data_IF_204484663705
#
_entry.id   IF_204484663705
#
_cell.length_a   1.000
_cell.length_b   1.000
_cell.length_c   1.000
_cell.angle_alpha   90.00
_cell.angle_beta   90.00
_cell.angle_gamma   90.00
#
_symmetry.space_group_name_H-M   'P 1'
#
loop_
_entity.id
_entity.type
_entity.pdbx_description
1 polymer ?
#
# COMPACT_ATOMS: atom_id res chain seq x y z
N UNK A 1 59.54 -11.40 -48.10
CA UNK A 1 60.90 -11.27 -46.87
C UNK A 1 59.40 -10.60 -45.80
N UNK A 2 59.66 -11.51 -44.32
CA UNK A 2 59.18 -10.97 -43.46
C UNK A 2 59.52 -9.29 -42.58
N UNK A 3 58.15 -8.96 -42.15
CA UNK A 3 58.15 -8.22 -41.20
C UNK A 3 56.85 -8.75 -40.07
N UNK A 4 57.96 -9.25 -38.77
CA UNK A 4 57.35 -9.39 -37.35
C UNK A 4 56.21 -9.45 -37.13
N UNK A 5 55.33 -10.69 -36.29
CA UNK A 5 54.11 -11.00 -35.59
C UNK A 5 55.14 -10.56 -34.34
N UNK A 6 54.08 -9.72 -33.62
CA UNK A 6 54.44 -9.35 -32.23
C UNK A 6 53.43 -10.66 -31.80
N UNK A 7 53.12 -11.55 -31.33
CA UNK A 7 52.49 -12.39 -30.54
C UNK A 7 51.53 -12.23 -29.53
N UNK A 8 50.44 -12.03 -29.93
CA UNK A 8 49.29 -11.95 -28.59
C UNK A 8 49.96 -12.26 -26.87
N UNK A 9 49.82 -12.34 -26.05
CA UNK A 9 50.47 -12.60 -24.93
C UNK A 9 49.33 -13.95 -24.64
N UNK A 10 49.52 -15.07 -24.20
CA UNK A 10 48.91 -16.33 -23.87
C UNK A 10 47.37 -16.46 -23.09
N UNK A 11 46.16 -16.74 -23.29
CA UNK A 11 45.20 -16.98 -22.32
C UNK A 11 45.45 -17.32 -21.27
N UNK A 12 45.09 -16.18 -20.32
CA UNK A 12 45.01 -17.36 -18.85
C UNK A 12 43.62 -18.19 -18.66
N UNK A 13 43.90 -19.63 -18.41
CA UNK A 13 43.04 -20.00 -18.79
C UNK A 13 42.09 -20.76 -17.70
N UNK A 14 41.33 -19.49 -16.74
CA UNK A 14 40.87 -19.80 -16.05
C UNK A 14 39.53 -19.37 -15.98
N UNK A 15 38.84 -18.75 -17.15
CA UNK A 15 37.76 -18.20 -17.64
C UNK A 15 36.69 -19.60 -18.17
N UNK A 16 35.54 -20.12 -17.71
CA UNK A 16 34.64 -21.17 -17.83
C UNK A 16 33.13 -20.43 -17.92
N UNK A 17 32.75 -20.78 -19.48
CA UNK A 17 31.68 -20.37 -19.92
C UNK A 17 30.44 -20.75 -19.93
N UNK A 18 29.46 -21.18 -19.02
CA UNK A 18 28.48 -21.77 -18.77
C UNK A 18 27.19 -21.39 -19.25
N UNK A 19 26.37 -22.30 -20.21
CA UNK A 19 25.34 -21.69 -20.71
C UNK A 19 23.99 -21.66 -19.69
N UNK A 20 23.54 -20.81 -18.93
CA UNK A 20 22.36 -20.88 -17.78
C UNK A 20 21.24 -21.52 -18.33
N UNK A 21 20.32 -21.51 -19.36
CA UNK A 21 19.30 -21.96 -19.84
C UNK A 21 19.51 -22.24 -21.15
N UNK A 22 19.45 -24.15 -21.81
CA UNK A 22 18.94 -24.25 -22.88
C UNK A 22 17.78 -23.43 -23.75
N UNK A 23 16.80 -22.83 -23.37
CA UNK A 23 15.86 -21.95 -24.15
C UNK A 23 16.11 -21.06 -24.06
N UNK A 24 17.48 -20.12 -24.02
CA UNK A 24 17.40 -19.02 -24.13
C UNK A 24 19.55 -18.87 -24.64
N UNK A 25 19.41 -18.86 -25.45
CA UNK A 25 20.85 -18.64 -26.29
C UNK A 25 21.48 -17.20 -25.96
N UNK A 26 21.48 -16.51 -25.67
CA UNK A 26 21.73 -15.58 -24.97
C UNK A 26 22.17 -15.52 -23.15
N UNK A 27 21.31 -16.21 -22.38
CA UNK A 27 22.07 -16.03 -20.88
C UNK A 27 23.40 -17.16 -20.89
N UNK A 28 24.29 -16.64 -20.64
CA UNK A 28 25.65 -16.89 -20.60
C UNK A 28 26.34 -16.58 -19.18
N UNK A 29 26.66 -17.52 -18.25
CA UNK A 29 27.86 -16.99 -17.49
C UNK A 29 28.96 -17.16 -17.28
N UNK A 30 29.99 -16.25 -17.33
CA UNK A 30 31.39 -16.22 -17.25
C UNK A 30 32.00 -16.55 -15.32
N UNK A 31 32.38 -17.58 -15.17
CA UNK A 31 32.99 -17.80 -13.52
C UNK A 31 34.54 -17.45 -13.83
N UNK A 32 35.12 -16.28 -13.33
CA UNK A 32 36.68 -16.04 -12.95
C UNK A 32 37.01 -16.62 -11.56
N UNK A 33 37.80 -17.90 -11.38
CA UNK A 33 37.92 -18.69 -9.95
C UNK A 33 38.07 -17.36 -8.59
N UNK A 34 38.22 -16.30 -9.41
CA UNK A 34 38.59 -14.94 -7.61
C UNK A 34 37.76 -13.71 -7.44
N UNK A 35 36.89 -13.64 -8.17
CA UNK A 35 36.61 -11.56 -8.26
C UNK A 35 34.78 -12.21 -7.69
N UNK A 36 35.11 -11.44 -6.10
CA UNK A 36 34.02 -11.20 -5.33
C UNK A 36 32.69 -10.25 -5.89
N UNK A 37 33.07 -9.68 -7.16
CA UNK A 37 32.02 -8.67 -7.44
C UNK A 37 31.29 -9.22 -8.54
N UNK A 38 30.29 -9.98 -8.22
CA UNK A 38 28.86 -10.35 -9.26
C UNK A 38 27.64 -10.04 -9.05
N UNK A 39 27.78 -8.52 -10.20
CA UNK A 39 26.56 -7.95 -10.11
C UNK A 39 26.38 -7.90 -11.88
N UNK A 40 24.67 -7.79 -12.38
CA UNK A 40 24.95 -7.80 -13.55
C UNK A 40 25.16 -6.76 -14.50
N UNK A 41 25.29 -5.73 -14.28
CA UNK A 41 26.23 -4.19 -14.84
C UNK A 41 27.48 -4.57 -15.17
N UNK A 42 28.34 -5.15 -14.28
CA UNK A 42 29.71 -5.79 -14.24
C UNK A 42 30.22 -6.79 -15.29
N UNK A 43 28.74 -7.99 -15.57
CA UNK A 43 28.87 -8.90 -16.20
C UNK A 43 28.11 -8.33 -17.87
N UNK A 44 27.91 -7.45 -18.19
CA UNK A 44 27.54 -7.55 -19.20
C UNK A 44 28.31 -6.30 -19.80
N UNK A 45 29.54 -5.29 -18.95
CA UNK A 45 30.44 -4.78 -19.07
C UNK A 45 31.70 -5.29 -20.00
N UNK A 46 31.95 -6.56 -18.71
CA UNK A 46 33.07 -7.64 -19.43
C UNK A 46 32.42 -8.47 -20.39
N UNK A 47 31.72 -8.47 -20.48
CA UNK A 47 31.40 -9.32 -21.80
C UNK A 47 31.32 -8.34 -23.57
N UNK A 48 30.96 -7.13 -23.54
CA UNK A 48 31.27 -6.29 -24.78
C UNK A 48 32.77 -6.10 -24.73
N UNK A 49 33.88 -5.69 -23.47
CA UNK A 49 34.99 -5.89 -23.65
C UNK A 49 35.69 -6.59 -24.23
N UNK A 50 35.01 -8.34 -24.16
CA UNK A 50 35.83 -9.23 -24.88
C UNK A 50 35.34 -9.49 -26.37
N UNK A 51 33.94 -9.06 -26.29
CA UNK A 51 33.34 -8.94 -28.12
C UNK A 51 33.95 -7.92 -28.99
N UNK A 52 34.34 -6.98 -28.34
CA UNK A 52 35.26 -5.88 -29.12
C UNK A 52 36.53 -6.67 -29.45
N UNK A 53 37.22 -7.02 -28.52
CA UNK A 53 38.19 -7.95 -28.99
C UNK A 53 38.62 -8.60 -29.73
N UNK A 54 37.75 -9.51 -29.68
CA UNK A 54 37.18 -10.73 -30.86
C UNK A 54 36.60 -10.12 -32.04
N UNK A 55 36.44 -9.40 -32.54
CA UNK A 55 35.49 -8.68 -33.51
C UNK A 55 34.56 -9.30 -33.73
N UNK A 56 33.49 -9.99 -32.63
CA UNK A 56 32.28 -10.46 -32.93
C UNK A 56 30.85 -9.23 -32.95
N UNK A 57 31.07 -8.38 -34.39
CA UNK A 57 29.75 -7.84 -34.66
C UNK A 57 28.69 -8.14 -34.30
N UNK A 58 28.41 -9.13 -34.05
CA UNK A 58 26.86 -9.30 -33.83
C UNK A 58 26.43 -9.29 -31.71
N UNK A 59 27.74 -9.74 -31.49
CA UNK A 59 27.61 -9.26 -30.04
C UNK A 59 28.20 -8.43 -29.32
N UNK A 60 28.66 -7.94 -30.22
CA UNK A 60 28.82 -6.36 -29.36
C UNK A 60 27.69 -5.67 -29.93
N UNK A 61 26.93 -5.92 -30.99
CA UNK A 61 25.26 -4.80 -31.48
C UNK A 61 24.79 -5.58 -30.04
N UNK A 62 24.44 -6.77 -29.79
CA UNK A 62 23.37 -7.58 -29.12
C UNK A 62 23.74 -6.82 -27.75
N UNK A 63 24.89 -6.60 -27.05
CA UNK A 63 25.15 -5.92 -25.95
C UNK A 63 24.92 -4.42 -25.56
N UNK A 64 25.60 -3.78 -27.21
CA UNK A 64 24.90 -2.34 -26.95
C UNK A 64 23.77 -1.98 -26.72
N UNK A 65 22.97 -3.13 -27.61
CA UNK A 65 21.65 -2.81 -27.66
C UNK A 65 20.70 -3.21 -26.17
N UNK A 66 21.63 -3.96 -25.84
CA UNK A 66 20.56 -4.19 -24.35
C UNK A 66 21.16 -3.48 -23.32
N UNK A 67 22.33 -2.64 -23.47
CA UNK A 67 22.60 -1.29 -22.70
C UNK A 67 21.85 -0.29 -22.60
N UNK A 68 21.63 -0.20 -23.98
CA UNK A 68 20.94 0.99 -24.78
C UNK A 68 18.91 0.83 -24.13
N UNK A 69 18.62 -0.50 -24.00
CA UNK A 69 17.75 -1.09 -23.52
C UNK A 69 17.38 -0.65 -21.88
N UNK A 70 18.65 -1.58 -21.42
CA UNK A 70 18.50 -1.45 -19.85
C UNK A 70 18.54 0.32 -19.18
N UNK A 71 19.16 1.28 -20.27
CA UNK A 71 19.62 2.96 -19.37
C UNK A 71 17.76 3.48 -20.60
N UNK A 72 17.25 3.23 -21.12
CA UNK A 72 16.00 3.41 -21.43
C UNK A 72 14.78 3.34 -20.26
N UNK A 73 14.98 1.61 -19.59
CA UNK A 73 14.07 1.57 -18.55
C UNK A 73 14.69 2.33 -17.06
N UNK A 74 15.80 2.48 -16.88
CA UNK A 74 16.32 3.36 -15.62
C UNK A 74 15.86 4.64 -15.93
N UNK A 75 15.47 5.36 -17.20
CA UNK A 75 15.43 6.62 -17.43
C UNK A 75 13.88 6.79 -17.37
N UNK A 76 12.93 5.81 -17.33
CA UNK A 76 11.50 5.65 -17.19
C UNK A 76 11.10 5.64 -15.77
N UNK A 77 12.01 4.60 -14.98
CA UNK A 77 11.72 4.69 -13.53
C UNK A 77 12.37 6.18 -13.02
N UNK A 78 13.47 6.47 -12.97
CA UNK A 78 13.94 8.24 -12.94
C UNK A 78 12.96 9.00 -13.16
N UNK A 79 12.11 8.83 -14.11
CA UNK A 79 10.94 10.06 -14.35
C UNK A 79 9.67 9.63 -13.73
N UNK A 80 9.54 8.49 -13.16
CA UNK A 80 8.05 7.75 -12.59
C UNK A 80 8.67 8.83 -10.81
N UNK A 81 9.71 8.60 -10.28
CA UNK A 81 10.09 9.47 -9.12
C UNK A 81 9.66 10.68 -9.07
N UNK A 82 10.36 11.03 -10.55
CA UNK A 82 10.95 13.07 -10.42
C UNK A 82 9.30 13.26 -10.53
N UNK A 83 8.30 12.47 -10.82
CA UNK A 83 7.02 12.93 -10.87
C UNK A 83 6.79 13.58 -13.18
N UNK A 84 7.48 12.89 -13.64
CA UNK A 84 7.36 13.25 -15.31
C UNK A 84 6.66 12.88 -16.32
N UNK A 85 6.01 13.52 -16.25
CA UNK A 85 4.46 12.26 -17.16
C UNK A 85 4.31 12.39 -18.18
N UNK A 86 5.13 13.58 -18.75
CA UNK A 86 5.32 13.57 -20.85
C UNK A 86 6.54 12.68 -21.02
N UNK A 87 7.37 12.28 -19.93
CA UNK A 87 8.74 11.69 -20.36
C UNK A 87 7.97 9.82 -20.31
N UNK A 88 7.39 9.88 -19.22
CA UNK A 88 6.62 8.58 -18.51
C UNK A 88 5.46 8.12 -19.98
N UNK A 89 4.73 9.39 -20.74
CA UNK A 89 4.09 8.69 -21.63
C UNK A 89 4.89 8.53 -23.02
N UNK A 90 5.36 8.99 -23.09
CA UNK A 90 6.54 8.68 -24.21
C UNK A 90 7.36 7.33 -24.60
N UNK A 91 7.33 6.92 -22.74
CA UNK A 91 7.86 5.59 -22.82
C UNK A 91 7.28 4.39 -22.85
N UNK A 92 6.02 4.20 -22.60
CA UNK A 92 4.64 3.81 -22.70
C UNK A 92 4.56 3.96 -24.01
N UNK A 93 4.26 4.81 -25.34
CA UNK A 93 4.48 4.56 -26.17
C UNK A 93 5.26 4.13 -26.79
N UNK A 94 6.57 4.03 -26.39
CA UNK A 94 7.25 3.17 -27.38
C UNK A 94 7.02 1.71 -27.67
N UNK A 95 6.23 1.28 -26.43
CA UNK A 95 6.09 -0.01 -26.25
C UNK A 95 7.20 -0.94 -25.94
N UNK A 96 8.38 -0.58 -25.33
CA UNK A 96 9.76 -0.94 -25.31
C UNK A 96 9.28 -1.25 -24.24
N UNK A 97 8.86 -0.96 -22.84
CA UNK A 97 8.52 -1.58 -21.60
C UNK A 97 7.93 -2.91 -21.49
N UNK A 98 8.34 -3.72 -20.51
CA UNK A 98 7.85 -4.86 -20.06
C UNK A 98 7.27 -5.12 -19.11
N UNK A 99 5.68 -5.72 -18.87
CA UNK A 99 4.61 -5.40 -17.43
C UNK A 99 5.71 -5.26 -16.17
N UNK A 100 6.58 -6.00 -16.41
CA UNK A 100 7.39 -5.69 -14.82
C UNK A 100 8.06 -4.48 -14.87
N UNK A 101 8.61 -3.66 -15.72
CA UNK A 101 9.11 -2.35 -15.65
C UNK A 101 7.50 -1.36 -15.30
N UNK A 102 6.52 -1.74 -16.01
CA UNK A 102 5.24 -1.15 -15.96
C UNK A 102 4.71 -1.39 -14.37
N UNK A 103 4.77 -2.35 -14.00
CA UNK A 103 4.30 -2.74 -12.70
C UNK A 103 5.77 -1.57 -11.71
N UNK A 104 6.59 -1.91 -11.46
CA UNK A 104 7.47 -1.17 -10.58
C UNK A 104 7.74 0.49 -10.80
N UNK A 105 7.56 0.81 -11.77
CA UNK A 105 6.67 2.44 -12.19
C UNK A 105 5.35 2.73 -10.99
N UNK A 106 4.85 1.49 -11.12
CA UNK A 106 3.54 2.04 -10.48
C UNK A 106 3.50 2.06 -8.66
N UNK A 107 4.73 0.77 -8.55
CA UNK A 107 5.01 0.90 -7.42
C UNK A 107 6.02 2.54 -7.03
N UNK A 108 6.52 3.02 -7.52
CA UNK A 108 7.10 4.36 -7.18
C UNK A 108 6.21 5.54 -7.48
N UNK A 109 5.40 5.42 -8.61
CA UNK A 109 4.20 6.38 -8.68
C UNK A 109 3.04 6.64 -7.02
N UNK A 110 3.01 5.46 -6.95
CA UNK A 110 1.97 5.02 -5.63
C UNK A 110 3.00 5.46 -4.52
N UNK A 111 3.89 5.50 -4.00
CA UNK A 111 4.79 5.80 -2.87
C UNK A 111 4.78 7.39 -3.01
N UNK A 112 5.59 7.55 -4.07
CA UNK A 112 5.58 9.65 -4.29
C UNK A 112 4.62 10.19 -4.21
N UNK A 113 3.30 9.67 -4.20
CA UNK A 113 1.54 10.10 -4.69
C UNK A 113 1.45 10.81 -6.02
N UNK A 114 1.67 10.22 -6.92
CA UNK A 114 1.33 10.54 -8.33
C UNK A 114 0.40 9.95 -8.86
N UNK A 115 -1.14 11.21 -8.91
CA UNK A 115 -2.04 10.22 -9.39
C UNK A 115 -2.31 10.26 -10.69
N UNK A 116 -2.06 11.34 -11.33
CA UNK A 116 -1.67 11.60 -12.72
C UNK A 116 -0.94 10.01 -13.66
N UNK A 117 0.24 9.85 -13.00
CA UNK A 117 1.16 8.84 -13.53
C UNK A 117 0.38 7.92 -12.89
N UNK A 118 -0.11 7.13 -12.00
CA UNK A 118 -0.79 6.47 -11.61
C UNK A 118 -1.92 5.70 -12.45
N UNK A 119 -2.72 6.51 -12.77
CA UNK A 119 -4.03 6.37 -13.79
C UNK A 119 -3.19 6.20 -15.43
N UNK A 120 -2.57 7.14 -15.52
CA UNK A 120 -1.45 6.47 -17.04
C UNK A 120 -1.25 4.91 -16.79
N UNK A 121 -0.48 4.46 -15.37
CA UNK A 121 -0.16 3.66 -15.75
C UNK A 121 -0.84 2.53 -15.96
N UNK A 122 -1.88 2.52 -15.08
CA UNK A 122 -2.94 1.71 -15.25
C UNK A 122 -3.57 1.75 -16.25
N UNK A 123 -4.03 2.72 -17.20
CA UNK A 123 -4.42 2.82 -18.74
C UNK A 123 -3.52 1.79 -19.89
N UNK A 124 -2.38 1.46 -19.55
CA UNK A 124 -1.74 0.76 -19.81
C UNK A 124 -1.83 -0.68 -19.37
N UNK A 125 -2.47 -1.37 -18.63
CA UNK A 125 -3.13 -2.33 -18.19
C UNK A 125 -2.16 -2.83 -17.42
N UNK A 126 -1.51 -1.76 -16.55
CA UNK A 126 -0.86 -2.81 -15.33
C UNK A 126 -1.59 -3.15 -14.23
N UNK A 127 -1.92 -4.46 -13.67
CA UNK A 127 -2.53 -4.90 -12.52
C UNK A 127 -2.14 -4.08 -11.02
N UNK A 128 -3.53 -4.43 -10.26
CA UNK A 128 -3.60 -3.81 -9.08
C UNK A 128 -2.96 -4.47 -8.23
N UNK A 129 -1.00 -4.60 -7.69
CA UNK A 129 -0.64 -5.24 -6.61
C UNK A 129 -1.35 -5.22 -5.52
N UNK A 130 -1.63 -6.08 -4.79
CA UNK A 130 -2.15 -5.97 -3.47
C UNK A 130 -1.43 -4.92 -2.63
N UNK A 131 0.07 -5.25 -2.49
CA UNK A 131 1.17 -4.34 -1.68
C UNK A 131 0.73 -2.83 -1.63
N UNK A 132 0.14 -2.36 -2.95
CA UNK A 132 0.06 -0.74 -3.92
C UNK A 132 -1.19 -0.19 -2.99
N UNK A 133 -2.09 -1.32 -2.73
CA UNK A 133 -3.12 -0.57 -1.30
C UNK A 133 -2.61 -0.95 -0.05
N UNK A 134 -1.69 -2.01 0.10
CA UNK A 134 -1.38 -1.93 2.09
C UNK A 134 -0.56 -0.69 2.41
N UNK A 135 -0.18 0.16 1.38
CA UNK A 135 0.84 1.25 1.29
C UNK A 135 -0.50 2.80 1.60
N UNK A 136 -1.56 2.23 1.35
CA UNK A 136 -2.81 3.75 1.45
C UNK A 136 -2.96 4.41 2.72
N UNK A 137 -2.68 3.58 3.56
CA UNK A 137 -3.39 3.85 4.85
C UNK A 137 -1.55 4.28 5.51
N UNK A 138 -1.19 5.26 5.43
CA UNK A 138 -0.26 6.09 6.36
C UNK A 138 -0.34 7.74 5.86
N UNK A 139 -0.27 8.56 6.76
CA UNK A 139 -0.35 10.02 6.52
C UNK A 139 -1.21 10.63 5.25
N UNK A 140 -2.65 10.78 5.70
CA UNK A 140 -2.96 11.67 4.71
C UNK A 140 -3.26 12.32 4.49
N UNK A 141 -2.14 12.92 3.27
CA UNK A 141 -1.89 14.08 2.17
C UNK A 141 -3.45 14.02 1.09
N UNK A 142 -3.53 15.57 0.81
CA UNK A 142 -4.56 15.25 -0.22
C UNK A 142 -3.98 14.41 -1.44
N UNK A 143 -2.88 14.22 -1.57
CA UNK A 143 -2.24 13.72 -2.51
C UNK A 143 -2.26 12.03 -3.00
N UNK A 144 -2.38 11.59 -1.93
CA UNK A 144 -2.86 10.22 -1.41
C UNK A 144 -4.03 9.67 -1.99
N UNK A 145 -4.71 10.78 -1.82
CA UNK A 145 -6.50 10.50 -1.90
C UNK A 145 -7.01 10.56 -3.50
N UNK A 146 -6.14 11.27 -4.55
CA UNK A 146 -6.15 11.19 -5.76
C UNK A 146 -5.38 10.18 -6.22
N UNK A 147 -4.51 9.51 -5.24
CA UNK A 147 -3.87 8.07 -5.96
C UNK A 147 -5.19 7.07 -6.13
N UNK A 148 -5.63 6.64 -4.44
CA UNK A 148 -7.27 6.45 -4.42
C UNK A 148 -7.92 6.06 -5.17
N UNK A 149 -8.06 7.29 -5.17
CA UNK A 149 -9.54 7.65 -6.85
C UNK A 149 -8.70 6.73 -8.25
N UNK A 150 -7.88 7.15 -8.46
CA UNK A 150 -7.39 6.71 -9.57
C UNK A 150 -7.86 4.82 -9.11
N UNK A 151 -7.03 4.16 -8.04
CA UNK A 151 -7.52 2.80 -8.05
C UNK A 151 -8.81 2.96 -8.14
N UNK A 152 -10.11 3.18 -7.65
CA UNK A 152 -11.23 3.07 -7.32
C UNK A 152 -11.77 3.16 -9.10
N UNK A 153 -11.33 3.97 -9.64
CA UNK A 153 -12.06 4.80 -10.94
C UNK A 153 -11.20 3.48 -11.73
N UNK A 154 -10.32 2.72 -11.52
CA UNK A 154 -9.62 1.54 -12.62
C UNK A 154 -10.18 0.25 -11.81
N UNK A 155 -11.14 0.19 -10.74
CA UNK A 155 -11.96 -1.32 -10.70
C UNK A 155 -11.10 -1.65 -9.08
N UNK A 156 -10.57 -1.02 -8.69
CA UNK A 156 -10.10 -1.60 -7.25
C UNK A 156 -11.47 -1.53 -6.37
N UNK A 157 -12.27 -2.83 -5.61
CA UNK A 157 -12.95 -3.16 -4.77
C UNK A 157 -12.93 -2.27 -3.75
N UNK A 158 -13.84 -0.86 -3.73
CA UNK A 158 -14.01 0.01 -2.40
C UNK A 158 -14.26 -1.02 -0.94
N UNK A 159 -14.66 -1.97 -0.99
CA UNK A 159 -14.22 -2.86 0.36
C UNK A 159 -13.17 -3.96 0.46
N UNK A 160 -12.12 -3.93 -0.42
CA UNK A 160 -11.03 -4.63 -0.15
C UNK A 160 -10.90 -3.83 1.52
N UNK A 161 -9.81 -4.89 2.13
CA UNK A 161 -9.67 -5.73 3.38
C UNK A 161 -8.02 -5.06 3.14
N UNK A 162 -7.29 -4.45 4.15
CA UNK A 162 -6.38 -5.01 4.50
C UNK A 162 -5.09 -6.56 4.68
N UNK A 163 -3.99 -6.30 4.74
CA UNK A 163 -3.57 -7.83 5.47
C UNK A 163 -4.03 -8.47 6.69
N UNK A 164 -4.54 -7.05 7.40
CA UNK A 164 -4.67 -6.67 8.88
C UNK A 164 -6.06 -7.29 9.38
N UNK A 165 -6.89 -7.16 8.42
CA UNK A 165 -8.56 -7.73 7.91
C UNK A 165 -8.70 -6.67 8.05
N UNK A 166 -8.57 -5.64 8.67
CA UNK A 166 -9.23 -4.26 8.53
C UNK A 166 -9.76 -3.31 7.40
N UNK A 167 -10.91 -3.21 7.54
CA UNK A 167 -11.23 -2.49 6.10
C UNK A 167 -10.70 -1.33 5.64
N UNK A 168 -10.09 -0.48 4.38
CA UNK A 168 -9.42 0.57 4.24
C UNK A 168 -10.10 2.00 4.86
N UNK A 169 -10.52 1.66 6.35
CA UNK A 169 -11.17 2.72 6.71
C UNK A 169 -10.15 3.77 7.36
N UNK A 170 -10.12 4.84 7.16
CA UNK A 170 -9.04 6.08 7.88
C UNK A 170 -9.67 7.33 8.03
N UNK A 171 -9.38 8.28 7.42
CA UNK A 171 -10.32 9.64 7.55
C UNK A 171 -11.40 9.88 7.39
N UNK A 172 -12.15 10.61 7.41
CA UNK A 172 -13.42 11.19 6.57
C UNK A 172 -13.69 11.02 5.39
N UNK A 173 -12.52 11.64 4.67
CA UNK A 173 -12.14 11.96 3.76
C UNK A 173 -12.06 10.75 2.47
N UNK A 174 -11.64 9.93 3.44
CA UNK A 174 -11.47 8.64 2.73
C UNK A 174 -12.43 7.72 2.83
N UNK A 175 -13.15 7.84 3.55
CA UNK A 175 -14.61 6.73 3.98
C UNK A 175 -15.54 7.87 2.36
N UNK A 176 -15.62 8.95 2.56
CA UNK A 176 -15.71 10.11 1.22
C UNK A 176 -16.36 9.03 -0.23
N UNK A 177 -14.50 9.27 -0.16
CA UNK A 177 -13.97 8.61 -1.19
C UNK A 177 -14.90 7.41 -1.82
N UNK A 178 -14.66 6.58 -0.91
CA UNK A 178 -15.06 4.90 -0.83
C UNK A 178 -16.15 4.66 -0.97
N UNK A 179 -17.46 5.27 0.30
CA UNK A 179 -18.77 5.43 -0.32
C UNK A 179 -19.26 5.61 -1.79
N UNK A 180 -18.55 7.34 -2.57
CA UNK A 180 -18.70 7.52 -3.46
C UNK A 180 -18.65 6.36 -4.35
N UNK A 181 -17.63 5.37 -4.26
CA UNK A 181 -17.38 4.40 -5.75
C UNK A 181 -18.44 2.98 -4.86
N UNK A 182 -19.01 3.03 -3.69
CA UNK A 182 -19.88 1.99 -3.69
C UNK A 182 -19.77 0.98 -2.41
N UNK A 183 -18.62 1.62 -1.52
CA UNK A 183 -18.50 1.06 0.19
C UNK A 183 -19.81 0.51 0.58
N UNK A 184 -19.56 -0.51 1.01
CA UNK A 184 -20.79 -0.75 2.32
C UNK A 184 -20.18 -0.65 3.64
N UNK A 185 -20.89 0.11 4.26
CA UNK A 185 -20.87 0.56 5.64
C UNK A 185 -21.38 -0.60 6.72
N UNK A 186 -20.53 -1.02 7.09
CA UNK A 186 -21.20 -2.16 8.14
C UNK A 186 -20.80 -1.91 9.18
N UNK A 187 -22.00 -2.47 9.84
CA UNK A 187 -21.94 -1.93 11.73
C UNK A 187 -20.69 -2.40 12.37
N UNK A 188 -20.16 -3.46 12.29
CA UNK A 188 -18.71 -3.70 12.71
C UNK A 188 -17.85 -2.48 12.82
N UNK A 189 -17.87 -1.30 11.60
CA UNK A 189 -17.04 -0.35 11.89
C UNK A 189 -17.38 0.41 12.89
N UNK A 190 -18.23 0.48 13.74
CA UNK A 190 -18.39 1.40 14.75
C UNK A 190 -17.50 0.67 15.76
N UNK A 191 -17.79 -0.37 15.92
CA UNK A 191 -16.56 -0.66 17.27
C UNK A 191 -15.25 -0.66 16.63
N UNK A 192 -14.49 -0.42 15.24
CA UNK A 192 -13.40 -0.56 15.20
C UNK A 192 -13.27 0.96 15.44
N UNK A 193 -14.04 1.90 15.18
CA UNK A 193 -13.84 3.22 15.68
C UNK A 193 -13.72 4.05 16.99
N UNK A 194 -14.52 3.22 17.58
CA UNK A 194 -14.80 3.25 19.25
C UNK A 194 -13.66 2.87 20.13
N UNK A 195 -12.55 2.18 19.47
CA UNK A 195 -11.66 1.54 19.92
C UNK A 195 -10.94 2.33 20.78
N UNK A 196 -10.27 2.27 22.33
CA UNK A 196 -9.62 3.34 23.05
C UNK A 196 -8.25 3.64 22.18
N UNK A 197 -8.03 2.56 21.46
CA UNK A 197 -5.96 2.84 21.00
C UNK A 197 -6.11 3.74 19.64
N UNK A 198 -7.21 4.46 19.23
CA UNK A 198 -7.52 5.48 17.78
C UNK A 198 -8.16 6.87 18.50
N UNK A 199 -6.85 7.69 18.00
CA UNK A 199 -6.71 9.23 18.72
C UNK A 199 -8.12 9.73 17.81
N UNK A 200 -7.84 9.03 16.32
CA UNK A 200 -9.18 10.28 15.59
C UNK A 200 -10.55 8.83 15.74
N UNK A 201 -10.45 8.48 16.45
CA UNK A 201 -12.13 7.95 16.31
C UNK A 201 -13.42 8.53 16.65
N UNK A 202 -13.09 9.82 17.31
CA UNK A 202 -14.23 10.60 17.57
C UNK A 202 -14.72 11.22 16.57
N UNK A 203 -13.91 11.81 15.51
CA UNK A 203 -14.53 12.10 14.00
C UNK A 203 -15.29 11.19 13.13
N UNK A 204 -14.53 10.04 13.23
CA UNK A 204 -15.13 8.88 12.19
C UNK A 204 -16.46 8.11 13.05
N UNK A 205 -16.30 7.57 14.39
CA UNK A 205 -17.65 8.09 14.79
C UNK A 205 -18.45 8.23 14.16
N UNK A 206 -18.47 10.09 14.75
CA UNK A 206 -19.52 10.77 14.15
C UNK A 206 -20.09 10.57 12.85
N UNK A 207 -19.22 10.63 12.11
CA UNK A 207 -19.54 10.49 10.67
C UNK A 207 -20.06 9.63 9.77
N UNK A 208 -19.60 8.32 11.00
CA UNK A 208 -20.18 6.86 10.72
C UNK A 208 -21.78 7.01 10.99
N UNK A 209 -22.37 7.50 12.02
CA UNK A 209 -23.26 7.66 12.83
C UNK A 209 -24.25 8.81 12.40
N UNK A 210 -23.71 10.16 11.36
CA UNK A 210 -24.23 10.60 10.43
C UNK A 210 -24.55 10.06 8.85
N UNK A 211 -23.99 8.88 8.38
CA UNK A 211 -24.41 7.83 7.68
C UNK A 211 -25.78 6.81 7.69
N UNK A 212 -26.10 6.86 9.58
CA UNK A 212 -27.06 6.30 9.74
C UNK A 212 -26.80 5.01 9.75
N UNK A 213 -25.49 4.71 10.16
CA UNK A 213 -25.32 3.52 11.38
C UNK A 213 -26.23 3.61 12.70
N UNK A 214 -26.71 2.06 13.11
CA UNK A 214 -27.14 2.37 14.60
C UNK A 214 -26.59 2.52 15.54
N UNK A 215 -26.83 3.05 16.07
CA UNK A 215 -25.42 3.36 17.54
C UNK A 215 -26.14 2.21 18.39
N UNK A 216 -27.40 1.37 18.69
CA UNK A 216 -27.19 0.17 19.72
C UNK A 216 -26.98 -1.17 18.81
N UNK A 217 -25.95 -0.94 18.16
CA UNK A 217 -25.49 -2.22 17.43
C UNK A 217 -24.92 -2.66 18.37
N UNK A 218 -24.49 -4.32 18.29
CA UNK A 218 -24.17 -5.43 19.66
C UNK A 218 -23.02 -5.80 18.56
N UNK A 219 -22.43 -6.42 19.71
CA UNK A 219 -21.17 -7.35 19.40
C UNK A 219 -20.72 -8.63 20.54
N UNK A 220 -20.78 -9.44 20.09
CA UNK A 220 -20.09 -10.88 21.11
C UNK A 220 -19.35 -10.55 22.03
N UNK A 221 -17.95 -9.84 21.04
CA UNK A 221 -16.58 -9.55 22.26
C UNK A 221 -17.02 -8.27 22.88
N UNK A 222 -17.87 -7.72 22.55
CA UNK A 222 -17.85 -5.99 23.70
C UNK A 222 -18.61 -5.54 23.85
N UNK A 223 -20.34 -6.32 23.42
CA UNK A 223 -21.63 -5.84 23.73
C UNK A 223 -22.03 -4.67 23.21
N UNK A 224 -23.05 -3.99 23.89
CA UNK A 224 -23.55 -2.69 22.63
C UNK A 224 -22.25 -1.76 22.63
N UNK A 225 -22.48 -0.95 21.31
CA UNK A 225 -21.30 0.27 21.16
C UNK A 225 -20.89 1.03 22.51
N UNK A 226 -22.03 1.38 23.41
CA UNK A 226 -22.04 2.53 24.18
C UNK A 226 -21.57 1.39 25.21
N UNK A 227 -21.58 0.50 26.06
CA UNK A 227 -20.04 -0.42 26.48
C UNK A 227 -18.45 -0.52 26.05
N UNK A 228 -18.34 -0.60 24.86
CA UNK A 228 -17.28 -0.06 24.86
C UNK A 228 -16.60 1.17 25.17
N UNK A 229 -17.53 2.22 24.09
CA UNK A 229 -16.98 3.50 24.88
C UNK A 229 -17.29 3.82 25.96
N UNK A 230 -17.82 3.39 27.25
CA UNK A 230 -17.75 3.49 28.27
C UNK A 230 -16.32 3.16 29.17
N UNK A 231 -16.19 1.85 28.47
CA UNK A 231 -14.99 1.20 28.87
C UNK A 231 -13.75 1.88 28.38
N UNK A 232 -13.41 2.35 27.34
CA UNK A 232 -12.63 3.12 26.75
C UNK A 232 -12.24 4.29 27.25
N UNK A 233 -13.18 4.39 28.72
CA UNK A 233 -13.25 6.08 29.03
C UNK A 233 -13.08 7.42 28.19
N UNK A 234 -14.10 7.49 27.25
CA UNK A 234 -14.07 8.83 26.50
C UNK A 234 -15.43 8.93 26.47
N UNK A 235 -15.75 10.38 27.42
CA UNK A 235 -16.77 11.03 27.20
C UNK A 235 -17.44 11.30 25.88
N UNK A 236 -16.52 12.08 25.47
CA UNK A 236 -16.88 12.76 23.58
C UNK A 236 -17.50 11.91 22.67
N UNK A 237 -16.77 10.19 23.11
CA UNK A 237 -17.43 9.35 22.81
C UNK A 237 -19.01 8.80 22.80
N UNK A 238 -19.01 8.48 24.38
CA UNK A 238 -20.37 8.35 24.78
C UNK A 238 -21.25 9.31 24.78
N UNK A 239 -20.93 10.49 24.73
CA UNK A 239 -21.83 11.99 24.53
C UNK A 239 -22.33 11.69 22.78
N UNK A 240 -21.47 11.54 22.16
CA UNK A 240 -22.16 11.20 20.35
C UNK A 240 -22.69 10.31 20.34
N UNK A 241 -22.59 8.85 21.05
CA UNK A 241 -23.64 7.91 21.08
C UNK A 241 -25.15 8.21 21.52
N UNK A 242 -24.74 8.77 22.56
CA UNK A 242 -26.31 8.65 23.60
C UNK A 242 -27.10 10.32 22.65
N UNK A 243 -26.50 11.17 21.89
CA UNK A 243 -26.84 12.13 21.18
C UNK A 243 -27.56 11.34 19.65
N UNK A 244 -26.91 10.62 19.22
CA UNK A 244 -27.34 9.54 18.18
C UNK A 244 -28.56 8.60 18.62
N UNK A 245 -28.90 8.45 20.04
CA UNK A 245 -29.98 7.20 20.17
C UNK A 245 -29.43 6.05 20.53
N UNK A 246 -28.11 5.81 21.57
CA UNK A 246 -28.10 4.57 21.97
C UNK A 246 -28.29 4.71 23.32
N UNK A 247 -28.92 3.47 23.45
CA UNK A 247 -29.82 2.84 24.83
C UNK A 247 -28.86 2.54 25.87
N UNK A 248 -28.69 3.55 27.03
CA UNK A 248 -27.61 3.07 28.07
C UNK A 248 -28.45 1.97 28.89
N UNK A 249 -29.54 2.04 28.74
CA UNK A 249 -30.41 0.26 29.58
C UNK A 249 -30.26 -1.22 29.40
N UNK A 250 -29.16 -1.19 28.36
CA UNK A 250 -28.89 -2.73 27.62
C UNK A 250 -27.94 -2.90 28.45
N UNK A 251 -28.21 -4.49 29.20
CA UNK A 251 -27.39 -5.04 29.78
C UNK A 251 -26.46 -6.19 28.59
N UNK A 252 -25.21 -6.13 28.42
CA UNK A 252 -24.57 -6.22 27.65
C UNK A 252 -24.55 -7.88 27.98
N UNK A 253 -24.32 -8.85 26.37
CA UNK A 253 -24.17 -10.32 26.57
C UNK A 253 -23.19 -10.41 26.45
N UNK A 254 -21.98 -9.63 26.21
CA UNK A 254 -20.92 -10.47 25.63
C UNK A 254 -20.07 -10.61 27.43
N UNK A 255 -18.73 -11.70 26.65
CA UNK A 255 -18.28 -12.55 28.48
C UNK A 255 -17.54 -11.23 29.17
N UNK A 256 -16.98 -10.02 28.57
CA UNK A 256 -16.29 -9.11 29.30
C UNK A 256 -16.83 -8.14 30.49
N UNK A 257 -18.61 -8.42 29.76
CA UNK A 257 -19.11 -7.36 30.75
C UNK A 257 -20.42 -7.71 30.47
N UNK A 258 -20.94 -9.56 31.36
CA UNK A 258 -22.03 -9.77 31.75
C UNK A 258 -22.75 -9.61 32.39
N UNK A 259 -24.10 -9.21 31.83
CA UNK A 259 -24.89 -8.89 32.25
C UNK A 259 -24.57 -7.42 33.13
N UNK A 260 -23.74 -6.72 32.90
CA UNK A 260 -23.36 -5.25 33.10
C UNK A 260 -24.35 -3.77 32.31
N UNK A 261 -24.40 -3.11 32.91
CA UNK A 261 -24.91 -2.01 32.03
C UNK A 261 -23.87 -0.74 31.83
N UNK A 262 -24.10 -0.16 30.81
CA UNK A 262 -22.66 1.03 30.92
C UNK A 262 -23.12 1.90 31.95
N UNK A 263 -23.76 2.33 32.73
CA UNK A 263 -23.95 2.60 34.01
C UNK A 263 -22.77 1.77 35.21
N UNK A 264 -23.23 0.14 35.05
CA UNK A 264 -22.54 -0.40 35.95
C UNK A 264 -20.79 -0.23 35.26
N UNK A 265 -20.29 -0.39 34.28
CA UNK A 265 -19.00 -0.09 33.39
C UNK A 265 -18.24 1.05 34.55
N UNK A 266 -19.32 2.55 34.13
CA UNK A 266 -18.84 3.64 34.31
C UNK A 266 -18.26 3.64 35.77
N UNK A 267 -18.90 3.10 37.13
CA UNK A 267 -18.60 3.09 38.19
C UNK A 267 -17.23 2.33 38.09
N UNK A 268 -16.54 1.73 37.96
CA UNK A 268 -15.71 0.86 37.93
C UNK A 268 -13.82 1.93 37.03
N UNK A 269 -14.50 3.15 36.22
CA UNK A 269 -13.65 3.71 36.00
C UNK A 269 -12.57 4.88 36.56
N UNK A 270 -11.71 5.09 36.26
CA UNK A 270 -11.13 6.19 37.22
C UNK A 270 -11.80 7.25 37.54
N UNK A 271 -11.77 7.69 39.10
CA UNK A 271 -12.44 9.14 39.29
C UNK A 271 -12.78 10.25 38.34
N UNK A 272 -11.95 10.63 37.58
CA UNK A 272 -12.11 12.25 36.55
C UNK A 272 -12.83 12.12 35.23
N UNK A 273 -13.07 10.33 35.08
CA UNK A 273 -13.39 10.14 33.73
C UNK A 273 -14.52 9.47 34.14
N UNK A 274 -14.97 9.08 35.57
CA UNK A 274 -15.97 8.56 35.92
C UNK A 274 -17.31 9.47 36.32
N UNK A 275 -17.02 10.68 37.10
CA UNK A 275 -17.81 11.83 37.13
C UNK A 275 -18.26 12.24 35.91
N UNK A 276 -17.68 12.59 34.35
CA UNK A 276 -17.81 12.95 33.70
C UNK A 276 -19.31 12.20 32.83
N UNK A 277 -18.52 10.73 32.99
CA UNK A 277 -19.36 10.00 31.93
C UNK A 277 -20.54 9.08 32.51
N UNK A 278 -20.93 9.28 33.67
CA UNK A 278 -21.77 8.52 35.28
C UNK A 278 -22.72 10.02 34.95
N UNK A 279 -22.44 11.18 34.87
CA UNK A 279 -23.09 12.42 34.70
C UNK A 279 -24.18 12.28 33.13
N UNK A 280 -23.64 12.01 32.36
CA UNK A 280 -24.06 12.13 30.82
C UNK A 280 -25.14 10.87 30.57
N UNK A 281 -24.68 9.35 31.39
CA UNK A 281 -25.91 8.63 31.36
C UNK A 281 -27.01 8.87 32.03
N UNK A 282 -26.63 9.60 33.46
CA UNK A 282 -28.17 9.73 34.30
C UNK A 282 -28.75 11.07 33.44
N UNK A 283 -28.15 11.83 32.40
CA UNK A 283 -28.56 12.65 31.77
C UNK A 283 -29.60 12.20 30.27
N UNK A 284 -29.33 11.72 29.56
CA UNK A 284 -29.76 10.47 29.03
C UNK A 284 -31.27 9.76 29.32
N UNK A 285 -30.83 9.18 30.75
CA UNK A 285 -32.12 8.22 31.32
C UNK A 285 -33.40 9.28 31.65
N UNK A 286 -32.97 11.15 32.04
CA UNK A 286 -33.90 11.60 32.15
C UNK A 286 -34.69 12.26 30.80
N UNK A 287 -34.45 11.90 29.83
CA UNK A 287 -35.04 12.36 28.44
C UNK A 287 -35.29 11.21 27.89
N UNK A 288 -35.79 10.15 28.23
CA UNK A 288 -36.28 8.84 28.02
C UNK A 288 -37.33 8.66 28.50
#
# INVERSE_FOLDING_TARGET
MASQTTNPPPLEDDVQFHQVSPYNPYMWTATRTNSTTSGPAYNAFLGLAIATEHAHSDIVAALSNASAHLAFVEAFLEACVAGALPEIMEAIASGRLTMENLEEGLALATDDAFPDIVGVLLDAGVGMAADAVACIPGQYREERLGVLRQYLDHGLDPNTKLDSGEPLLGTTALAELLLAHGAKLDPALLFITVDRHRSAGELMTKFLLDKGLDPNTTSERWGTLLHLAVSGGNPRIVKLLLDAGADSTVQSIATGYFCQTSMQIAQNLDADVKQSIVSLLQSSQAQA
#
